data_IF_257016275516
#
_entry.id   IF_257016275516
#
_cell.length_a   1.000
_cell.length_b   1.000
_cell.length_c   1.000
_cell.angle_alpha   90.00
_cell.angle_beta   90.00
_cell.angle_gamma   90.00
#
_symmetry.space_group_name_H-M   'P 1'
#
loop_
_entity.id
_entity.type
_entity.pdbx_description
1 polymer ?
#
# COMPACT_ATOMS: atom_id res chain seq x y z
N UNK A 1 38.24 -28.29 -4.65
CA UNK A 1 36.55 -28.31 -5.14
C UNK A 1 35.57 -27.51 -4.10
N UNK A 2 35.34 -27.26 -4.48
CA UNK A 2 34.21 -26.00 -3.47
C UNK A 2 32.80 -25.52 -4.25
N UNK A 3 31.98 -26.40 -4.07
CA UNK A 3 30.67 -26.24 -4.58
C UNK A 3 29.44 -25.28 -3.64
N UNK A 4 29.16 -24.46 -4.18
CA UNK A 4 28.46 -23.65 -3.20
C UNK A 4 26.63 -24.15 -3.11
N UNK A 5 26.71 -24.33 -1.94
CA UNK A 5 24.79 -25.20 -2.07
C UNK A 5 24.64 -23.85 -2.15
N UNK A 6 23.68 -23.87 -3.13
CA UNK A 6 21.93 -23.04 -2.97
C UNK A 6 20.83 -23.29 -1.98
N UNK A 7 20.69 -22.11 -1.72
CA UNK A 7 19.65 -22.11 -0.44
C UNK A 7 18.73 -22.09 -0.99
N UNK A 8 17.66 -23.21 -0.75
CA UNK A 8 16.15 -23.38 -0.87
C UNK A 8 15.37 -22.46 -0.21
N UNK A 9 14.50 -21.31 -0.38
CA UNK A 9 13.60 -20.17 0.16
C UNK A 9 12.74 -20.80 -0.01
N UNK A 10 12.31 -21.25 1.31
CA UNK A 10 10.74 -21.73 1.61
C UNK A 10 9.83 -20.68 1.02
N UNK A 11 8.84 -21.12 -0.04
CA UNK A 11 7.75 -20.16 -0.43
C UNK A 11 6.31 -20.98 0.67
N UNK A 12 6.18 -20.65 1.56
CA UNK A 12 4.63 -20.57 2.09
C UNK A 12 4.44 -19.39 1.22
N UNK A 13 3.39 -19.87 0.49
CA UNK A 13 2.73 -18.79 0.03
C UNK A 13 1.43 -19.73 0.34
N UNK A 14 0.70 -18.59 1.44
CA UNK A 14 -0.74 -18.84 1.55
C UNK A 14 -1.43 -18.83 0.59
N UNK A 15 -2.49 -19.49 0.05
CA UNK A 15 -3.31 -18.92 -1.00
C UNK A 15 -4.63 -18.46 -0.07
N UNK A 16 -4.66 -17.35 0.03
CA UNK A 16 -5.76 -16.07 -0.04
C UNK A 16 -6.14 -16.25 -1.19
N UNK A 17 -7.27 -16.51 -1.71
CA UNK A 17 -8.40 -16.24 -2.89
C UNK A 17 -9.22 -14.91 -3.07
N UNK A 18 -7.99 -13.73 -2.37
CA UNK A 18 -8.41 -12.23 -2.56
C UNK A 18 -7.58 -11.51 -3.01
N UNK A 19 -6.37 -11.62 -3.54
CA UNK A 19 -5.65 -11.07 -3.94
C UNK A 19 -5.94 -10.92 -5.58
N UNK A 20 -6.98 -9.91 -6.01
CA UNK A 20 -7.68 -9.84 -7.02
C UNK A 20 -6.51 -9.45 -8.71
N UNK A 21 -5.17 -8.91 -8.26
CA UNK A 21 -4.08 -8.89 -9.24
C UNK A 21 -2.83 -9.83 -8.82
N UNK A 22 -2.74 -10.69 -8.38
CA UNK A 22 -1.42 -11.38 -7.55
C UNK A 22 -1.55 -12.37 -9.05
N UNK A 23 -2.44 -13.36 -9.15
CA UNK A 23 -2.32 -14.65 -10.34
C UNK A 23 -2.54 -14.55 -12.00
N UNK A 24 -3.30 -13.24 -12.55
CA UNK A 24 -2.87 -13.02 -13.76
C UNK A 24 -2.89 -11.46 -13.84
N UNK A 25 -2.41 -11.06 -15.26
CA UNK A 25 -2.45 -9.68 -16.33
C UNK A 25 -4.23 -9.53 -16.27
N UNK A 26 -4.17 -8.34 -16.20
CA UNK A 26 -5.87 -8.00 -17.01
C UNK A 26 -5.63 -8.62 -18.36
N UNK A 27 -6.92 -9.48 -18.85
CA UNK A 27 -6.74 -9.69 -20.24
C UNK A 27 -7.41 -8.44 -21.04
N UNK A 28 -6.12 -7.91 -21.45
CA UNK A 28 -6.49 -6.49 -22.58
C UNK A 28 -7.22 -7.29 -23.69
N UNK A 29 -7.65 -8.55 -24.00
CA UNK A 29 -8.62 -8.28 -25.08
C UNK A 29 -10.05 -8.86 -24.91
N UNK A 30 -10.23 -9.14 -23.60
CA UNK A 30 -11.40 -9.38 -23.01
C UNK A 30 -11.96 -7.61 -22.67
N UNK A 31 -10.76 -6.77 -22.27
CA UNK A 31 -11.33 -5.51 -21.56
C UNK A 31 -11.60 -4.66 -23.22
N UNK A 32 -10.71 -4.67 -24.25
CA UNK A 32 -11.18 -4.23 -25.60
C UNK A 32 -12.55 -4.40 -25.68
N UNK A 33 -13.24 -6.19 -25.45
CA UNK A 33 -14.60 -6.05 -25.97
C UNK A 33 -15.46 -5.47 -25.17
N UNK A 34 -15.31 -5.27 -23.89
CA UNK A 34 -16.16 -4.93 -22.71
C UNK A 34 -15.95 -3.12 -23.17
N UNK A 35 -14.85 -2.40 -23.18
CA UNK A 35 -15.06 -1.12 -23.56
C UNK A 35 -14.30 -0.68 -24.70
N UNK A 36 -15.47 -0.24 -25.76
CA UNK A 36 -14.73 0.44 -26.98
C UNK A 36 -13.88 1.17 -26.59
N UNK A 37 -14.00 2.16 -25.69
CA UNK A 37 -12.93 3.06 -25.70
C UNK A 37 -11.83 2.80 -25.23
N UNK A 38 -11.39 1.57 -24.89
CA UNK A 38 -9.97 0.78 -24.88
C UNK A 38 -9.15 0.31 -26.13
N UNK A 39 -10.38 -0.18 -26.56
CA UNK A 39 -10.08 -0.87 -27.98
C UNK A 39 -9.13 -0.20 -29.06
N UNK A 40 -8.98 1.01 -28.89
CA UNK A 40 -8.21 1.85 -29.57
C UNK A 40 -6.43 2.05 -28.74
N UNK A 41 -6.36 1.72 -28.09
CA UNK A 41 -5.42 1.93 -26.78
C UNK A 41 -4.28 0.43 -27.06
N UNK A 42 -5.05 -0.73 -27.72
CA UNK A 42 -4.79 -2.49 -27.35
C UNK A 42 -3.71 -2.52 -28.91
N UNK A 43 -2.95 -2.94 -27.97
CA UNK A 43 -1.65 -3.58 -29.69
C UNK A 43 -0.97 -4.57 -28.76
N UNK A 44 -0.68 -5.26 -30.17
CA UNK A 44 0.25 -6.68 -29.99
C UNK A 44 1.60 -6.17 -29.72
N UNK A 45 2.56 -7.23 -28.47
CA UNK A 45 3.16 -6.50 -28.17
C UNK A 45 4.81 -7.84 -28.72
N UNK A 46 5.46 -7.79 -30.01
CA UNK A 46 6.42 -8.64 -30.36
C UNK A 46 7.35 -8.68 -28.94
N UNK A 47 8.16 -10.51 -28.85
CA UNK A 47 7.88 -11.12 -30.69
C UNK A 47 6.33 -12.20 -30.50
N UNK A 48 5.95 -12.29 -28.78
CA UNK A 48 5.04 -13.48 -28.57
C UNK A 48 3.37 -13.08 -28.86
N UNK A 49 3.05 -11.72 -29.38
CA UNK A 49 1.71 -10.87 -29.86
C UNK A 49 1.07 -11.13 -28.87
N UNK A 50 1.29 -10.66 -27.52
CA UNK A 50 0.44 -10.68 -26.37
C UNK A 50 -0.10 -9.38 -26.56
N UNK A 51 -1.21 -8.99 -26.63
CA UNK A 51 -1.96 -8.10 -26.40
C UNK A 51 -1.72 -7.33 -24.94
N UNK A 52 -0.89 -6.41 -25.34
CA UNK A 52 -0.39 -5.04 -24.20
C UNK A 52 -1.13 -3.28 -24.96
N UNK A 53 -0.51 -2.56 -24.13
CA UNK A 53 -0.93 -0.79 -24.49
C UNK A 53 0.41 -0.16 -24.43
N UNK A 54 0.67 1.03 -25.15
CA UNK A 54 1.20 1.82 -24.97
C UNK A 54 1.71 2.58 -23.54
N UNK A 55 2.75 2.03 -22.79
CA UNK A 55 2.94 1.98 -21.60
C UNK A 55 3.50 3.66 -21.49
N UNK A 56 3.87 4.13 -22.52
CA UNK A 56 4.33 5.83 -22.54
C UNK A 56 3.03 6.76 -22.80
N UNK A 57 2.21 6.12 -23.62
CA UNK A 57 1.12 7.29 -23.82
C UNK A 57 0.18 7.21 -22.33
N UNK A 58 -0.31 8.69 -22.05
CA UNK A 58 -0.28 8.63 -20.50
C UNK A 58 -2.35 8.24 -20.76
N UNK A 59 -3.03 8.53 -21.86
CA UNK A 59 -4.44 8.22 -22.30
C UNK A 59 -4.56 6.82 -22.01
N UNK A 60 -3.86 5.99 -22.69
CA UNK A 60 -3.56 4.48 -22.72
C UNK A 60 -3.82 4.09 -21.59
N UNK A 61 -2.63 4.68 -20.03
CA UNK A 61 -2.46 4.41 -19.07
C UNK A 61 -3.81 4.74 -17.76
N UNK A 62 -3.88 5.77 -18.22
CA UNK A 62 -5.39 6.58 -17.75
C UNK A 62 -6.99 5.64 -17.90
N UNK A 63 -7.27 5.47 -19.21
CA UNK A 63 -8.11 4.66 -19.34
C UNK A 63 -8.16 2.92 -19.20
N UNK A 64 -7.21 2.66 -19.10
CA UNK A 64 -6.75 0.87 -18.22
C UNK A 64 -6.78 1.34 -16.89
N UNK A 65 -6.75 2.20 -16.33
CA UNK A 65 -6.70 2.80 -14.95
C UNK A 65 -8.18 3.02 -14.43
N UNK A 66 -8.81 3.58 -15.25
CA UNK A 66 -10.44 4.17 -15.63
C UNK A 66 -11.63 2.59 -15.76
N UNK A 67 -10.96 1.99 -16.55
CA UNK A 67 -12.10 0.63 -16.74
C UNK A 67 -11.64 -0.48 -15.80
N UNK A 68 -10.34 -0.62 -15.24
CA UNK A 68 -9.65 -1.42 -14.23
C UNK A 68 -10.67 -0.93 -12.64
N UNK A 69 -10.81 -0.16 -12.39
CA UNK A 69 -11.65 0.47 -10.98
C UNK A 69 -13.09 0.27 -11.75
N UNK A 70 -13.73 0.44 -12.79
CA UNK A 70 -15.27 0.46 -13.06
C UNK A 70 -15.32 -0.98 -12.94
N UNK A 71 -14.68 -1.60 -13.80
CA UNK A 71 -14.90 -3.20 -13.78
C UNK A 71 -14.74 -4.34 -12.79
N UNK A 72 -13.84 -3.78 -11.83
CA UNK A 72 -13.48 -4.85 -10.53
C UNK A 72 -14.26 -3.95 -9.02
N UNK A 73 -14.02 -2.87 -9.49
CA UNK A 73 -14.40 -2.01 -7.87
C UNK A 73 -15.94 -1.51 -7.84
N UNK A 74 -16.41 -1.10 -9.42
CA UNK A 74 -17.46 -0.46 -9.35
C UNK A 74 -17.40 1.21 -8.79
N UNK A 75 -15.97 1.42 -9.64
CA UNK A 75 -15.64 3.02 -8.94
C UNK A 75 -15.60 3.69 -10.48
N UNK A 76 -16.46 4.69 -10.50
CA UNK A 76 -16.11 5.91 -11.21
C UNK A 76 -15.34 6.62 -11.07
N UNK A 77 -14.26 6.67 -12.16
CA UNK A 77 -13.18 7.70 -11.67
C UNK A 77 -12.51 8.54 -12.64
N UNK A 78 -11.98 9.24 -12.75
CA UNK A 78 -11.29 10.38 -13.88
C UNK A 78 -10.25 10.90 -12.99
N UNK A 79 -8.88 11.38 -14.27
CA UNK A 79 -8.39 12.33 -13.17
C UNK A 79 -7.66 13.23 -14.84
N UNK A 80 -7.32 14.56 -14.35
CA UNK A 80 -6.99 15.63 -15.16
C UNK A 80 -5.97 15.31 -15.92
N UNK A 81 -5.11 15.87 -17.12
CA UNK A 81 -3.66 15.76 -17.81
C UNK A 81 -2.93 16.49 -17.14
N UNK A 82 -1.87 15.82 -16.85
CA UNK A 82 -0.42 16.23 -16.23
C UNK A 82 -0.45 15.77 -14.92
N UNK A 83 -1.28 14.82 -14.16
CA UNK A 83 -1.53 14.69 -12.71
C UNK A 83 -0.70 12.35 -13.17
N UNK A 84 -0.44 12.47 -11.91
CA UNK A 84 0.18 11.34 -11.65
C UNK A 84 -1.13 9.99 -11.86
N UNK A 85 -1.08 9.19 -12.95
CA UNK A 85 -1.82 8.07 -13.28
C UNK A 85 -1.54 6.73 -12.08
N UNK A 86 -2.09 6.42 -10.98
CA UNK A 86 -1.91 5.34 -10.33
C UNK A 86 -2.31 4.12 -11.35
N UNK A 87 -1.49 2.99 -10.91
CA UNK A 87 -1.29 1.42 -11.24
C UNK A 87 -2.08 0.80 -10.21
N UNK A 88 -3.59 0.76 -10.91
CA UNK A 88 -4.57 -0.66 -9.42
C UNK A 88 -3.71 -1.27 -8.83
N UNK A 89 -3.00 -2.48 -9.52
CA UNK A 89 -2.47 -3.13 -9.03
C UNK A 89 -1.82 -3.34 -7.85
N UNK A 90 -0.77 -2.14 -8.21
CA UNK A 90 0.31 -1.89 -7.21
C UNK A 90 -0.37 -1.38 -6.18
N UNK A 91 -1.35 -0.26 -6.27
CA UNK A 91 -2.29 0.47 -5.36
C UNK A 91 -2.91 -0.95 -4.59
N UNK A 92 -3.60 -1.88 -4.97
CA UNK A 92 -4.57 -3.04 -4.28
C UNK A 92 -3.70 -3.53 -3.58
N UNK A 93 -2.47 -3.82 -3.68
CA UNK A 93 -1.21 -4.62 -3.21
C UNK A 93 -0.77 -3.57 -1.61
N UNK A 94 -1.38 -2.56 -1.27
CA UNK A 94 -0.82 -1.61 -0.42
C UNK A 94 -2.40 -2.24 0.93
N UNK A 95 -3.49 -1.54 -0.21
CA UNK A 95 -4.70 -2.05 0.54
C UNK A 95 -4.56 -3.10 1.40
N UNK A 96 -4.76 -4.65 0.53
CA UNK A 96 -4.64 -5.87 1.12
C UNK A 96 -3.69 -5.86 2.44
N UNK A 97 -2.16 -5.32 1.76
CA UNK A 97 -1.11 -5.46 3.30
C UNK A 97 -1.56 -4.66 4.09
N UNK A 98 -2.09 -3.66 4.37
CA UNK A 98 -2.93 -2.77 5.54
C UNK A 98 -4.02 -3.68 6.07
N UNK A 99 -4.44 -3.98 5.53
CA UNK A 99 -5.99 -5.04 5.95
C UNK A 99 -5.00 -6.55 6.40
N UNK A 100 -3.83 -6.85 6.01
CA UNK A 100 -3.37 -8.01 6.78
C UNK A 100 -2.45 -7.49 8.18
N UNK A 101 -2.02 -6.27 7.99
CA UNK A 101 -1.29 -5.91 9.40
C UNK A 101 -2.53 -5.53 10.41
N UNK A 102 -3.72 -4.91 9.94
CA UNK A 102 -4.62 -4.21 11.37
C UNK A 102 -5.80 -5.87 11.33
N UNK A 103 -5.67 -7.10 10.30
CA UNK A 103 -6.42 -7.76 10.97
C UNK A 103 -5.45 -9.12 11.97
N UNK A 104 -4.11 -8.74 11.99
CA UNK A 104 -2.89 -9.08 12.81
C UNK A 104 -2.99 -8.55 14.18
N UNK A 105 -3.18 -10.10 15.43
CA UNK A 105 -2.85 -10.00 16.68
C UNK A 105 -1.89 -8.90 17.31
N UNK A 106 -0.94 -8.55 16.30
CA UNK A 106 0.80 -8.81 16.79
C UNK A 106 0.68 -6.75 18.02
N UNK A 107 -0.49 -6.11 17.51
CA UNK A 107 -0.44 -5.26 18.72
C UNK A 107 -1.66 -4.84 18.78
N UNK A 108 -2.50 -3.90 19.74
CA UNK A 108 -3.65 -4.08 20.42
C UNK A 108 -4.54 -3.58 19.29
N UNK A 109 -5.73 -4.21 19.62
CA UNK A 109 -7.16 -4.17 18.17
C UNK A 109 -7.19 -2.73 18.89
N UNK A 110 -8.39 -2.15 18.18
CA UNK A 110 -9.17 -0.95 18.50
C UNK A 110 -10.72 -1.46 19.68
N UNK A 111 -10.41 -1.00 20.58
CA UNK A 111 -11.26 -1.41 22.12
C UNK A 111 -12.85 -1.50 21.64
N UNK A 112 -13.50 -0.95 20.30
CA UNK A 112 -14.62 -0.83 19.46
C UNK A 112 -14.55 -2.33 19.00
N UNK A 113 -14.90 -3.41 19.16
CA UNK A 113 -15.36 -4.31 17.94
C UNK A 113 -16.48 -3.74 17.14
N UNK A 114 -17.38 -2.66 17.29
CA UNK A 114 -18.43 -2.30 16.30
C UNK A 114 -17.74 -0.73 15.90
N UNK A 115 -16.22 -0.38 15.77
CA UNK A 115 -16.34 0.79 14.86
C UNK A 115 -15.66 0.21 13.46
N UNK A 116 -16.00 0.54 12.30
CA UNK A 116 -15.95 0.71 10.99
C UNK A 116 -14.16 1.31 10.85
N UNK A 117 -13.25 0.45 10.31
CA UNK A 117 -11.38 0.40 10.27
C UNK A 117 -11.95 2.25 9.56
N UNK A 118 -10.83 2.75 9.89
CA UNK A 118 -10.80 4.49 10.14
C UNK A 118 -9.28 4.34 9.41
N UNK A 119 -8.93 5.04 8.18
CA UNK A 119 -7.77 5.12 7.24
C UNK A 119 -7.76 6.94 7.32
N UNK A 120 -6.14 6.94 7.00
CA UNK A 120 -5.73 8.85 6.36
C UNK A 120 -4.63 8.23 5.74
N UNK A 121 -4.83 9.20 4.72
CA UNK A 121 -4.21 9.08 3.53
C UNK A 121 -3.12 10.35 3.19
N UNK A 122 -2.24 10.32 2.88
CA UNK A 122 -1.35 11.23 3.43
C UNK A 122 -0.96 11.47 1.67
N UNK A 123 -1.27 12.81 1.11
CA UNK A 123 -0.89 12.69 -0.25
C UNK A 123 -1.78 12.34 -1.26
N UNK A 124 -3.53 12.13 -1.14
CA UNK A 124 -4.04 11.43 -1.48
C UNK A 124 -4.10 11.66 -3.62
N UNK A 125 -4.03 12.65 -4.12
CA UNK A 125 -3.65 13.15 -5.35
C UNK A 125 -5.05 12.96 -5.92
N UNK A 126 -4.63 13.87 -7.11
CA UNK A 126 -6.34 13.78 -7.92
C UNK A 126 -6.82 12.43 -7.92
N UNK A 127 -6.37 11.41 -7.83
CA UNK A 127 -6.77 10.09 -7.83
C UNK A 127 -7.41 9.83 -6.84
N UNK A 128 -7.19 10.05 -5.78
CA UNK A 128 -8.01 9.76 -4.53
C UNK A 128 -8.13 7.87 -4.29
N UNK A 129 -6.90 7.36 -4.90
CA UNK A 129 -7.15 5.74 -5.54
C UNK A 129 -7.23 5.11 -3.98
N UNK A 130 -6.27 5.73 -3.38
CA UNK A 130 -6.33 4.61 -2.30
C UNK A 130 -7.52 4.46 -1.21
N UNK A 131 -8.05 5.89 -0.83
CA UNK A 131 -9.21 5.91 -0.07
C UNK A 131 -10.66 5.48 -0.56
N UNK A 132 -10.59 5.65 -2.40
CA UNK A 132 -11.85 4.41 -2.81
C UNK A 132 -11.67 2.87 -3.04
N UNK A 133 -10.36 2.58 -3.07
CA UNK A 133 -10.11 1.09 -3.14
C UNK A 133 -10.46 1.06 -1.28
N UNK A 134 -9.77 1.18 -0.10
CA UNK A 134 -10.45 0.73 0.37
C UNK A 134 -11.73 0.51 1.04
N UNK A 135 -12.20 1.62 0.83
CA UNK A 135 -13.82 1.92 0.78
C UNK A 135 -14.32 0.95 0.03
N UNK A 136 -14.19 0.49 -1.06
CA UNK A 136 -15.32 -0.14 -1.83
C UNK A 136 -14.89 -1.47 -1.52
N UNK A 137 -13.26 -1.76 -1.30
CA UNK A 137 -12.92 -3.39 -0.61
C UNK A 137 -13.41 -3.78 0.33
N UNK A 138 -13.40 -2.73 1.58
CA UNK A 138 -13.52 -3.00 2.88
C UNK A 138 -14.36 -2.18 3.79
N UNK A 139 -15.17 -1.48 2.81
CA UNK A 139 -16.00 -0.40 4.22
C UNK A 139 -15.35 0.52 4.61
N UNK A 140 -14.14 0.80 4.36
CA UNK A 140 -12.93 1.18 5.32
C UNK A 140 -13.34 3.18 5.03
N UNK A 141 -13.57 3.86 6.40
CA UNK A 141 -13.51 5.14 6.31
C UNK A 141 -12.64 5.81 5.99
N UNK A 142 -12.28 7.07 5.45
CA UNK A 142 -10.96 7.69 5.15
C UNK A 142 -11.63 9.56 5.60
N UNK A 143 -9.56 9.95 5.49
CA UNK A 143 -9.42 10.86 5.24
C UNK A 143 -8.47 11.12 4.51
N UNK A 144 -8.34 11.57 3.17
CA UNK A 144 -7.57 12.33 1.95
C UNK A 144 -7.33 13.70 2.32
N UNK A 145 -5.51 13.72 2.66
CA UNK A 145 -5.36 14.76 2.39
C UNK A 145 -4.59 15.38 1.26
N UNK A 146 -4.21 16.43 0.96
CA UNK A 146 -3.83 16.63 -0.09
C UNK A 146 -3.11 18.28 0.30
N UNK A 147 -2.03 19.13 -0.37
CA UNK A 147 -1.72 20.39 -0.24
C UNK A 147 -1.95 21.15 -1.76
N UNK A 148 -2.33 20.91 -2.79
CA UNK A 148 -2.31 20.92 -4.21
C UNK A 148 -3.86 21.16 -4.32
N UNK A 149 -4.46 22.57 -5.09
CA UNK A 149 -5.93 22.70 -5.40
C UNK A 149 -6.19 21.60 -6.20
N UNK A 150 -5.65 21.69 -7.28
CA UNK A 150 -5.96 20.20 -8.11
C UNK A 150 -6.38 19.24 -7.91
N UNK A 151 -5.69 18.63 -6.71
CA UNK A 151 -5.68 17.14 -6.26
C UNK A 151 -7.03 17.33 -4.84
N UNK A 152 -6.87 18.17 -4.50
CA UNK A 152 -8.36 18.41 -3.95
C UNK A 152 -9.71 18.62 -4.39
N UNK A 153 -9.64 19.67 -5.60
CA UNK A 153 -10.76 19.18 -6.54
C UNK A 153 -11.38 17.98 -7.01
N UNK A 154 -9.70 17.24 -7.64
CA UNK A 154 -10.48 16.17 -8.46
C UNK A 154 -10.74 14.94 -7.09
N UNK A 155 -10.15 15.27 -6.55
CA UNK A 155 -10.54 13.63 -5.04
C UNK A 155 -11.49 13.80 -4.43
N UNK A 156 -12.61 15.27 -4.75
CA UNK A 156 -13.44 15.41 -4.21
C UNK A 156 -14.64 15.15 -5.37
N UNK A 157 -14.31 15.48 -6.85
CA UNK A 157 -15.23 14.83 -7.47
C UNK A 157 -15.00 13.70 -7.97
N UNK A 158 -13.86 12.54 -7.70
CA UNK A 158 -13.95 11.25 -7.61
C UNK A 158 -14.57 11.05 -6.70
N UNK A 159 -14.90 11.17 -5.26
CA UNK A 159 -15.48 10.94 -4.26
C UNK A 159 -16.93 10.91 -4.53
N UNK A 160 -17.28 12.04 -5.06
CA UNK A 160 -18.76 12.34 -5.78
C UNK A 160 -19.29 11.61 -6.48
N UNK A 161 -18.57 11.16 -7.35
CA UNK A 161 -18.79 10.21 -8.69
C UNK A 161 -19.47 9.04 -7.93
N UNK A 162 -18.93 8.58 -6.92
CA UNK A 162 -19.41 6.89 -6.01
C UNK A 162 -19.95 7.52 -5.18
N UNK A 163 -21.54 7.71 -5.33
CA UNK A 163 -22.61 8.28 -4.03
C UNK A 163 -22.42 6.68 -3.08
N UNK A 164 -22.50 5.71 -3.12
CA UNK A 164 -22.54 4.44 -2.21
C UNK A 164 -21.81 4.45 -1.01
N UNK A 165 -20.33 5.18 -2.19
CA UNK A 165 -18.97 5.08 -0.71
C UNK A 165 -18.70 6.37 -0.30
N UNK A 166 -19.27 7.66 -0.40
CA UNK A 166 -18.91 8.81 -0.72
C UNK A 166 -18.89 9.40 0.96
N UNK A 167 -20.00 9.22 1.29
CA UNK A 167 -20.15 9.17 2.78
C UNK A 167 -18.60 8.79 3.92
N UNK A 168 -17.89 7.73 3.52
CA UNK A 168 -16.72 7.45 4.15
C UNK A 168 -15.36 8.25 3.67
N UNK A 169 -15.55 9.01 2.59
CA UNK A 169 -14.39 9.34 2.53
C UNK A 169 -14.49 11.02 2.74
N UNK A 170 -13.86 11.49 3.86
CA UNK A 170 -13.59 13.21 3.89
C UNK A 170 -12.03 13.39 2.71
N UNK A 171 -12.42 14.70 1.89
CA UNK A 171 -11.00 14.94 1.36
C UNK A 171 -11.06 16.22 2.33
N UNK A 172 -9.54 16.77 2.78
CA UNK A 172 -8.88 17.44 3.85
C UNK A 172 -7.57 18.55 2.76
N UNK A 173 -8.16 19.64 2.99
CA UNK A 173 -6.66 20.66 2.29
C UNK A 173 -5.89 21.11 3.43
N UNK A 174 -4.73 20.63 3.33
CA UNK A 174 -3.61 21.13 4.24
C UNK A 174 -3.24 22.50 3.87
N UNK A 175 -3.65 23.29 4.85
CA UNK A 175 -3.27 24.88 5.02
C UNK A 175 -1.82 24.74 5.32
N UNK A 176 -1.07 25.58 3.98
CA UNK A 176 0.45 26.20 4.57
C UNK A 176 0.50 27.51 5.12
N UNK A 177 -0.05 27.21 6.27
CA UNK A 177 0.08 28.82 7.17
C UNK A 177 1.45 29.04 8.22
N UNK A 178 2.26 28.68 7.37
CA UNK A 178 3.74 29.12 7.88
C UNK A 178 4.79 29.03 6.94
N UNK A 179 4.72 29.47 5.24
CA UNK A 179 5.91 28.89 4.70
C UNK A 179 5.88 30.62 3.84
N UNK A 180 7.29 31.37 4.15
CA UNK A 180 7.32 32.35 2.99
C UNK A 180 7.22 32.11 1.84
N UNK A 181 6.92 33.13 0.73
CA UNK A 181 6.19 32.60 -0.58
C UNK A 181 7.65 31.87 -1.14
N UNK A 182 7.98 31.02 -2.12
CA UNK A 182 9.10 30.41 -2.62
C UNK A 182 8.75 31.58 -3.61
N UNK A 183 9.86 32.54 -4.41
CA UNK A 183 10.03 32.80 -5.28
C UNK A 183 9.95 32.01 -6.77
N UNK A 184 9.68 31.70 -7.36
CA UNK A 184 9.60 30.93 -8.76
C UNK A 184 10.74 31.77 -9.26
N UNK A 185 12.20 30.92 -9.05
CA UNK A 185 13.38 31.44 -9.82
C UNK A 185 12.83 30.96 -11.65
N UNK A 186 12.54 32.26 -12.32
CA UNK A 186 12.32 32.29 -13.40
C UNK A 186 14.03 31.62 -14.46
N UNK A 187 13.61 31.40 -15.02
CA UNK A 187 15.07 30.95 -15.77
C UNK A 187 14.98 31.79 -16.92
N UNK A 188 16.60 32.19 -16.90
CA UNK A 188 16.92 33.54 -17.40
C UNK A 188 17.97 32.57 -18.50
N UNK A 189 17.41 32.12 -19.90
CA UNK A 189 18.88 31.74 -20.44
C UNK A 189 19.84 32.74 -20.77
N UNK A 190 20.84 32.62 -21.25
CA UNK A 190 21.94 32.97 -21.58
C UNK A 190 22.87 32.09 -22.43
N UNK A 191 23.35 32.52 -23.33
CA UNK A 191 24.19 31.79 -24.54
C UNK A 191 26.03 31.92 -24.05
N UNK A 192 26.53 31.30 -24.61
CA UNK A 192 27.69 31.09 -25.23
C UNK A 192 29.04 31.67 -24.18
N UNK A 193 30.21 30.70 -24.25
CA UNK A 193 31.59 30.22 -25.08
C UNK A 193 31.84 28.91 -24.54
N UNK A 194 32.05 28.86 -25.73
CA UNK A 194 33.44 27.46 -25.89
C UNK A 194 34.47 28.32 -25.31
N UNK A 195 35.42 27.15 -24.86
CA UNK A 195 36.83 27.17 -24.67
C UNK A 195 36.91 25.89 -24.50
N UNK A 196 37.76 25.72 -25.44
CA UNK A 196 38.81 24.54 -25.34
C UNK A 196 39.77 24.83 -24.75
N UNK A 197 40.76 23.76 -24.29
CA UNK A 197 41.93 23.16 -23.46
C UNK A 197 42.07 21.74 -23.38
N UNK A 198 43.09 20.92 -23.93
CA UNK A 198 44.20 20.24 -24.00
C UNK A 198 44.31 18.93 -22.89
N UNK A 199 44.27 18.00 -23.16
CA UNK A 199 44.98 16.57 -22.69
C UNK A 199 46.61 16.97 -21.94
N UNK A 200 46.27 15.98 -20.55
CA UNK A 200 47.92 15.83 -20.19
C UNK A 200 47.87 14.26 -19.38
N UNK A 201 48.47 13.29 -19.49
CA UNK A 201 48.04 11.93 -19.18
C UNK A 201 48.75 12.00 -17.10
N UNK A 202 48.35 10.95 -16.42
CA UNK A 202 48.87 9.94 -15.57
C UNK A 202 49.40 10.67 -14.34
N UNK A 203 49.26 10.79 -13.40
CA UNK A 203 49.29 9.61 -12.24
C UNK A 203 48.85 9.34 -10.89
N UNK A 204 48.85 7.74 -10.29
CA UNK A 204 47.60 7.33 -9.67
C UNK A 204 48.63 7.16 -8.19
N UNK A 205 47.93 7.42 -7.33
CA UNK A 205 48.32 7.33 -5.74
C UNK A 205 47.02 7.43 -4.97
N UNK A 206 47.26 7.51 -3.79
CA UNK A 206 46.20 6.52 -3.35
C UNK A 206 44.96 7.75 -2.59
N UNK A 207 43.91 6.55 -2.53
CA UNK A 207 42.32 7.26 -1.99
C UNK A 207 42.90 7.47 -0.23
N UNK A 208 42.26 8.75 0.28
CA UNK A 208 41.86 9.15 0.89
C UNK A 208 40.18 8.61 1.25
N UNK A 209 39.64 7.95 2.36
CA UNK A 209 38.73 7.59 2.61
C UNK A 209 38.15 9.42 2.68
N UNK A 210 37.25 9.89 1.95
CA UNK A 210 36.48 10.72 1.90
C UNK A 210 35.11 10.65 3.00
N UNK A 211 35.59 10.69 4.13
CA UNK A 211 34.40 11.03 4.77
C UNK A 211 34.53 12.77 4.32
N UNK A 212 32.91 12.58 4.05
CA UNK A 212 32.58 14.55 3.32
C UNK A 212 31.96 14.45 1.85
N UNK A 213 30.75 14.09 1.94
CA UNK A 213 29.95 15.20 2.43
C UNK A 213 28.59 14.13 2.16
N UNK A 214 28.06 14.13 3.83
CA UNK A 214 27.04 14.33 3.96
C UNK A 214 25.75 15.97 3.79
N UNK A 215 25.79 16.20 3.09
CA UNK A 215 24.79 17.72 3.46
C UNK A 215 23.76 16.70 4.03
N UNK A 216 22.96 17.53 5.21
CA UNK A 216 22.03 16.91 5.45
C UNK A 216 20.75 17.69 4.70
N UNK A 217 20.29 17.06 3.71
CA UNK A 217 19.47 17.05 2.87
C UNK A 217 17.79 16.57 3.50
N UNK A 218 17.91 16.70 4.70
CA UNK A 218 16.62 17.60 5.65
C UNK A 218 15.08 18.05 5.07
N UNK A 219 14.02 17.43 5.08
CA UNK A 219 12.55 18.38 4.73
C UNK A 219 12.76 19.63 5.33
N UNK A 220 12.29 20.32 4.14
CA UNK A 220 11.82 21.58 4.86
C UNK A 220 10.68 22.31 4.76
N UNK A 221 9.65 21.37 4.61
CA UNK A 221 8.24 21.63 3.90
C UNK A 221 7.70 21.89 5.34
N UNK A 222 6.39 22.19 5.73
CA UNK A 222 5.62 22.34 7.20
C UNK A 222 5.56 20.60 7.61
N UNK A 223 5.16 20.51 9.26
CA UNK A 223 4.35 19.15 9.64
C UNK A 223 3.71 18.38 8.35
N UNK A 224 3.73 17.24 8.44
CA UNK A 224 2.79 16.29 7.26
C UNK A 224 1.50 16.12 7.81
N UNK A 225 1.55 16.09 8.91
CA UNK A 225 0.40 15.18 10.02
C UNK A 225 0.39 16.13 10.95
N UNK A 226 1.48 16.24 11.84
CA UNK A 226 1.04 17.84 13.24
C UNK A 226 0.38 18.94 12.38
N UNK A 227 -0.82 18.60 13.37
CA UNK A 227 -1.40 20.66 12.80
C UNK A 227 -2.40 20.16 11.04
N UNK A 228 -2.06 19.05 10.84
CA UNK A 228 -3.21 18.26 9.81
C UNK A 228 -4.24 17.25 10.38
N UNK A 229 -4.05 16.56 11.27
CA UNK A 229 -4.66 15.71 12.10
C UNK A 229 -5.41 16.28 13.39
N UNK A 230 -6.81 16.37 13.31
CA UNK A 230 -7.30 16.83 14.41
C UNK A 230 -7.38 16.35 15.91
N UNK A 231 -7.14 17.13 17.14
CA UNK A 231 -6.81 16.63 18.50
C UNK A 231 -7.90 15.54 18.81
N UNK A 232 -8.83 15.57 18.42
CA UNK A 232 -9.89 14.36 18.61
C UNK A 232 -9.91 13.15 18.35
N UNK A 233 -8.77 13.12 16.72
CA UNK A 233 -9.29 12.22 15.85
C UNK A 233 -8.35 10.81 16.11
N UNK A 234 -8.91 10.14 16.12
CA UNK A 234 -8.04 8.65 16.09
C UNK A 234 -8.21 7.70 14.47
N UNK A 235 -7.19 7.05 14.15
CA UNK A 235 -7.13 6.32 13.32
C UNK A 235 -6.45 5.13 13.43
N UNK A 236 -7.08 3.90 12.52
CA UNK A 236 -6.19 2.56 12.34
C UNK A 236 -5.01 2.48 11.57
N UNK A 237 -5.14 3.24 10.68
CA UNK A 237 -4.08 3.62 10.01
C UNK A 237 -3.84 4.67 9.68
N UNK A 238 -2.58 5.35 9.23
CA UNK A 238 -1.40 5.96 8.19
C UNK A 238 -1.31 5.32 6.70
N UNK A 239 -1.38 6.23 5.99
CA UNK A 239 -0.36 5.72 4.41
C UNK A 239 -0.47 6.80 3.41
N UNK A 240 1.33 6.54 2.61
CA UNK A 240 1.44 7.23 1.98
C UNK A 240 1.94 7.04 1.07
N UNK A 241 2.02 7.45 -0.48
CA UNK A 241 3.01 6.73 -1.52
C UNK A 241 3.64 8.07 -2.03
N UNK A 242 5.00 8.57 -1.34
CA UNK A 242 5.67 9.75 -1.11
C UNK A 242 6.11 9.84 -2.30
N UNK A 243 6.57 11.19 -2.89
CA UNK A 243 7.08 12.09 -3.51
C UNK A 243 7.91 11.39 -3.71
N UNK A 244 8.74 10.28 -4.96
CA UNK A 244 9.53 9.36 -5.04
C UNK A 244 11.35 10.62 -5.15
N UNK A 245 11.44 11.51 -5.93
CA UNK A 245 12.35 11.82 -6.65
C UNK A 245 13.25 12.91 -5.67
N UNK A 246 14.15 13.25 -6.22
CA UNK A 246 15.06 14.86 -5.43
C UNK A 246 14.61 16.18 -6.32
N UNK A 247 14.38 15.57 -8.08
CA UNK A 247 14.46 16.58 -9.19
C UNK A 247 13.55 15.84 -10.22
N UNK A 248 12.64 16.63 -11.09
CA UNK A 248 12.06 15.92 -12.36
C UNK A 248 12.90 15.96 -13.02
N UNK A 249 14.03 16.01 -13.18
CA UNK A 249 15.20 15.46 -14.12
C UNK A 249 15.23 13.42 -13.37
N UNK A 250 15.69 13.35 -12.15
CA UNK A 250 15.70 11.96 -11.96
C UNK A 250 14.01 11.29 -11.90
N UNK A 251 13.18 11.86 -12.03
CA UNK A 251 11.80 11.31 -12.37
C UNK A 251 11.42 11.71 -14.04
N UNK A 252 11.83 11.93 -14.77
CA UNK A 252 12.17 11.66 -16.17
C UNK A 252 12.88 10.60 -16.70
N UNK A 253 13.93 10.29 -15.93
CA UNK A 253 14.90 9.38 -16.32
C UNK A 253 14.27 7.55 -16.71
N UNK A 254 13.15 7.59 -16.81
CA UNK A 254 12.08 6.30 -16.91
C UNK A 254 11.64 6.54 -18.45
N UNK A 255 12.19 5.95 -19.66
CA UNK A 255 11.32 6.06 -20.77
C UNK A 255 10.84 5.30 -21.08
N UNK A 256 10.10 4.14 -20.21
CA UNK A 256 9.52 3.04 -20.29
C UNK A 256 8.28 3.56 -20.30
N UNK A 257 8.06 4.29 -19.44
CA UNK A 257 6.61 4.41 -18.68
C UNK A 257 6.28 6.16 -18.99
N UNK A 258 4.75 6.47 -19.32
CA UNK A 258 4.73 8.01 -18.90
C UNK A 258 4.73 9.13 -17.73
N UNK A 259 5.42 9.46 -17.39
CA UNK A 259 5.67 10.31 -16.16
C UNK A 259 4.56 11.23 -16.42
N UNK A 260 3.24 10.97 -16.17
CA UNK A 260 2.29 12.13 -15.40
C UNK A 260 2.88 11.92 -13.90
N UNK A 261 2.38 13.64 -13.53
CA UNK A 261 2.67 13.87 -12.36
C UNK A 261 3.11 15.76 -12.18
N UNK A 262 2.59 16.14 -11.11
CA UNK A 262 3.09 17.55 -10.74
C UNK A 262 4.57 17.44 -10.11
N UNK A 263 5.44 18.92 -10.43
CA UNK A 263 6.55 18.71 -9.56
C UNK A 263 6.31 18.39 -8.00
N UNK A 264 5.15 18.56 -7.49
CA UNK A 264 4.92 18.95 -6.02
C UNK A 264 4.05 17.58 -5.95
N UNK A 265 4.06 16.22 -6.55
CA UNK A 265 3.59 15.51 -6.50
C UNK A 265 4.60 13.98 -6.83
N UNK A 266 5.84 14.64 -7.25
CA UNK A 266 7.13 13.64 -7.80
C UNK A 266 8.19 13.66 -7.17
N UNK A 267 8.23 15.07 -6.91
CA UNK A 267 9.44 15.59 -6.38
C UNK A 267 9.64 16.26 -4.64
N UNK A 268 10.33 16.02 -3.84
CA UNK A 268 10.79 16.93 -2.41
C UNK A 268 12.14 16.95 -2.22
N UNK A 269 12.55 17.89 -2.00
CA UNK A 269 13.89 18.20 -1.10
C UNK A 269 14.55 16.76 -0.23
N UNK A 270 15.41 16.60 -0.31
CA UNK A 270 15.74 15.21 0.16
C UNK A 270 15.00 13.71 -0.40
N UNK A 271 14.36 14.00 -1.12
CA UNK A 271 13.33 13.30 -1.56
C UNK A 271 12.66 11.93 -0.63
N UNK A 272 12.44 10.66 -1.24
CA UNK A 272 11.64 9.89 -0.31
C UNK A 272 12.11 9.75 0.99
N UNK A 273 13.51 9.51 1.39
CA UNK A 273 14.10 9.67 2.23
C UNK A 273 13.83 10.50 3.60
N UNK A 274 13.99 12.27 2.86
CA UNK A 274 13.41 12.90 3.88
C UNK A 274 11.96 12.96 4.11
N UNK A 275 11.31 12.52 3.21
CA UNK A 275 9.94 12.79 3.30
C UNK A 275 9.08 11.84 4.30
N UNK A 276 9.21 10.64 4.32
CA UNK A 276 9.42 9.62 5.19
C UNK A 276 9.93 9.89 6.68
N UNK A 277 10.80 10.32 6.35
CA UNK A 277 11.99 11.10 7.73
C UNK A 277 10.95 12.26 8.51
N UNK A 278 10.07 12.74 7.80
CA UNK A 278 9.52 13.81 8.14
C UNK A 278 8.03 13.35 8.81
N UNK A 279 7.60 11.71 8.34
CA UNK A 279 6.56 11.48 9.03
C UNK A 279 7.07 10.49 10.45
N UNK A 280 8.41 10.02 10.05
CA UNK A 280 8.82 9.40 11.45
C UNK A 280 8.36 10.40 12.74
N UNK A 281 9.08 11.89 12.76
CA UNK A 281 9.00 13.06 13.12
C UNK A 281 7.70 12.94 13.74
N UNK A 282 6.97 13.68 13.32
CA UNK A 282 5.44 13.63 12.89
C UNK A 282 4.75 12.72 14.13
N UNK A 283 4.83 11.26 13.97
CA UNK A 283 4.58 10.52 14.36
C UNK A 283 4.61 10.43 15.84
N UNK A 284 6.33 11.00 16.50
CA UNK A 284 6.45 11.12 17.73
C UNK A 284 5.86 11.50 18.42
N UNK A 285 5.13 12.41 17.65
CA UNK A 285 4.07 13.79 18.65
C UNK A 285 2.57 13.11 18.81
N UNK A 286 2.23 12.44 17.76
CA UNK A 286 1.02 12.12 17.31
C UNK A 286 0.69 10.28 18.10
N UNK A 287 1.83 9.69 18.16
CA UNK A 287 1.97 8.35 18.91
C UNK A 287 0.43 7.96 18.85
N UNK A 288 -0.40 7.88 19.63
CA UNK A 288 -0.98 6.84 19.90
C UNK A 288 -2.53 6.77 19.05
N UNK A 289 -2.48 8.52 18.54
CA UNK A 289 -3.45 8.74 17.63
C UNK A 289 -3.76 7.83 16.25
N UNK A 290 -2.54 6.98 15.96
CA UNK A 290 -2.31 5.86 15.43
C UNK A 290 -2.06 4.80 15.42
N UNK A 291 -2.80 3.89 15.02
CA UNK A 291 -2.67 2.46 15.35
C UNK A 291 -1.45 1.86 14.83
N UNK A 292 -1.59 2.06 13.20
CA UNK A 292 -0.44 1.93 12.51
C UNK A 292 -0.01 3.33 11.63
N UNK A 293 1.48 3.41 11.96
CA UNK A 293 1.89 4.40 10.69
C UNK A 293 2.37 3.61 9.57
N UNK A 294 1.97 4.31 8.24
CA UNK A 294 2.47 3.14 7.08
C UNK A 294 3.30 3.96 5.69
N UNK A 295 4.19 3.72 5.23
CA UNK A 295 4.47 4.77 4.09
C UNK A 295 4.84 3.55 3.05
N UNK A 296 4.65 3.55 1.86
CA UNK A 296 5.37 3.05 0.64
C UNK A 296 6.72 3.39 0.75
N UNK A 297 7.44 2.92 -0.15
CA UNK A 297 8.74 2.59 -0.41
C UNK A 297 9.39 2.68 -1.61
N UNK A 298 10.05 3.61 -2.59
CA UNK A 298 10.32 3.40 -3.93
C UNK A 298 11.67 2.82 -3.95
N UNK A 299 12.80 3.10 -3.27
CA UNK A 299 14.70 2.56 -3.00
C UNK A 299 14.70 1.93 -2.08
N UNK A 300 15.15 0.63 -2.09
CA UNK A 300 15.97 -0.74 -1.42
C UNK A 300 16.45 0.04 -0.68
N UNK A 301 17.40 0.82 -0.90
CA UNK A 301 18.41 1.55 0.19
C UNK A 301 18.33 2.32 1.28
N UNK A 302 16.85 2.91 1.10
CA UNK A 302 16.35 3.81 2.17
C UNK A 302 15.89 2.73 2.98
N UNK A 303 15.22 1.45 2.50
CA UNK A 303 14.72 0.82 4.21
C UNK A 303 15.79 0.94 5.16
N UNK A 304 17.25 0.66 5.14
CA UNK A 304 17.83 0.72 5.98
C UNK A 304 18.12 1.85 6.86
N UNK A 305 18.24 2.55 6.54
CA UNK A 305 18.38 3.95 7.15
C UNK A 305 17.10 4.34 7.78
N UNK A 306 15.92 4.39 7.25
CA UNK A 306 14.57 4.07 7.33
C UNK A 306 14.19 3.41 8.61
N UNK A 307 14.35 2.25 8.85
CA UNK A 307 14.30 1.29 10.33
C UNK A 307 15.49 1.59 10.92
N UNK A 308 16.32 2.02 11.22
CA UNK A 308 16.94 2.46 11.84
C UNK A 308 16.74 3.86 12.67
N UNK A 309 16.31 4.93 11.84
CA UNK A 309 15.67 6.03 12.27
C UNK A 309 14.33 5.66 13.50
N UNK A 310 13.63 4.85 12.64
CA UNK A 310 12.54 4.28 13.53
C UNK A 310 12.54 4.03 15.03
N UNK A 311 13.67 2.49 14.67
CA UNK A 311 14.55 2.47 15.93
C UNK A 311 15.00 3.38 17.10
N UNK A 312 15.51 4.09 16.54
CA UNK A 312 16.47 5.77 17.55
C UNK A 312 15.34 6.54 17.76
N UNK A 313 14.06 6.49 17.05
CA UNK A 313 12.67 7.59 18.08
C UNK A 313 11.84 6.52 18.58
N UNK A 314 12.16 5.38 19.01
CA UNK A 314 12.00 4.37 20.18
C UNK A 314 10.32 3.73 19.55
N UNK A 315 9.84 3.70 18.39
CA UNK A 315 8.91 2.31 18.21
C UNK A 315 9.18 1.14 18.86
N UNK A 316 7.95 0.70 19.33
CA UNK A 316 7.43 -0.70 19.49
C UNK A 316 7.96 -1.80 18.88
N UNK A 317 7.61 -1.39 17.26
CA UNK A 317 7.52 -2.50 16.25
C UNK A 317 7.54 -1.86 15.06
N UNK A 318 8.36 -2.47 14.16
CA UNK A 318 8.23 -1.82 12.77
C UNK A 318 8.36 -3.26 11.84
N UNK A 319 7.53 -3.48 10.57
CA UNK A 319 7.02 -4.51 9.63
C UNK A 319 7.88 -3.83 8.70
N UNK A 320 8.16 -4.66 7.62
CA UNK A 320 8.30 -4.31 6.18
C UNK A 320 7.81 -5.43 5.24
N UNK A 321 7.30 -4.95 4.16
CA UNK A 321 6.79 -5.55 3.09
C UNK A 321 7.04 -5.40 1.30
N UNK A 322 7.60 -6.79 0.50
CA UNK A 322 7.52 -6.44 -0.78
C UNK A 322 6.38 -6.45 -1.61
N UNK A 323 6.33 -5.15 -2.22
CA UNK A 323 4.84 -5.51 -3.24
C UNK A 323 5.89 -5.45 -5.42
N UNK A 324 5.36 -6.76 -5.42
CA UNK A 324 5.75 -7.15 -6.92
C UNK A 324 5.30 -7.07 -8.01
N UNK A 325 5.06 -6.12 -8.93
CA UNK A 325 4.17 -5.83 -10.15
C UNK A 325 4.55 -5.96 -11.34
N UNK A 326 4.72 -6.74 -12.43
CA UNK A 326 5.75 -7.04 -13.14
C UNK A 326 7.16 -6.81 -12.90
N UNK A 327 7.90 -5.81 -13.37
CA UNK A 327 8.68 -5.44 -12.79
C UNK A 327 9.17 -4.27 -12.09
N UNK A 328 8.48 -3.94 -11.66
CA UNK A 328 7.94 -2.66 -10.69
C UNK A 328 8.24 -3.59 -9.65
N UNK A 329 9.24 -3.03 -8.60
CA UNK A 329 9.43 -3.27 -6.84
C UNK A 329 9.56 -1.86 -6.29
N UNK A 330 8.43 -2.44 -5.23
CA UNK A 330 7.78 -1.56 -3.99
C UNK A 330 8.20 -2.33 -2.87
N UNK A 331 8.60 -1.14 -1.65
CA UNK A 331 8.16 -2.03 -0.29
C UNK A 331 7.07 -0.86 0.59
N UNK A 332 7.10 -1.95 1.49
CA UNK A 332 6.36 -1.36 2.75
C UNK A 332 7.08 -1.00 3.52
N UNK A 333 6.91 -0.22 4.60
CA UNK A 333 7.34 -0.14 5.89
C UNK A 333 6.06 0.40 6.68
N UNK A 334 6.10 -0.05 7.85
CA UNK A 334 5.00 -0.01 8.92
C UNK A 334 5.61 -0.20 10.46
N UNK A 335 5.09 1.04 10.74
CA UNK A 335 5.22 1.00 12.27
C UNK A 335 4.54 1.55 13.58
N UNK A 336 4.41 1.20 14.82
CA UNK A 336 3.75 1.47 15.60
C UNK A 336 4.23 1.75 17.20
N UNK A 337 3.60 2.41 17.91
CA UNK A 337 4.26 2.79 19.01
C UNK A 337 3.18 2.11 20.34
N UNK A 338 2.40 0.93 19.92
CA UNK A 338 1.91 0.33 20.33
C UNK A 338 2.73 -0.51 20.88
N UNK A 339 2.66 -1.09 22.20
CA UNK A 339 3.69 -2.28 22.79
C UNK A 339 2.76 -3.90 21.83
N UNK A 340 3.69 -4.59 21.11
CA UNK A 340 3.29 -5.39 20.88
C UNK A 340 2.75 -6.63 21.96
N UNK A 341 1.22 -7.70 21.26
CA UNK A 341 0.59 -7.82 22.28
C UNK A 341 1.86 -9.41 22.63
N UNK A 342 1.85 -9.36 24.03
CA UNK A 342 2.68 -10.48 24.59
C UNK A 342 1.57 -11.18 24.57
N UNK A 343 2.22 -12.61 23.71
CA UNK A 343 1.68 -13.75 23.77
C UNK A 343 1.83 -14.23 24.96
N UNK A 344 0.48 -14.20 26.23
CA UNK A 344 0.78 -14.38 27.15
C UNK A 344 0.62 -16.01 26.73
N UNK A 345 2.00 -17.05 26.94
CA UNK A 345 1.76 -18.25 27.81
C UNK A 345 0.93 -18.11 28.55
N UNK A 346 -0.66 -18.80 28.93
CA UNK A 346 -1.47 -18.65 29.14
C UNK A 346 -1.05 -20.10 29.77
N UNK A 347 0.07 -20.39 30.59
CA UNK A 347 -0.08 -21.63 31.56
C UNK A 347 -1.06 -21.40 32.10
N UNK A 348 -2.11 -22.18 31.56
CA UNK A 348 -3.37 -22.64 31.73
C UNK A 348 -3.08 -23.73 33.21
N UNK A 349 -3.46 -23.02 34.21
CA UNK A 349 -3.29 -23.81 35.77
C UNK A 349 -4.34 -24.80 35.38
N UNK A 350 -3.50 -26.08 35.67
CA UNK A 350 -4.81 -27.25 35.32
C UNK A 350 -6.01 -27.19 35.46
N UNK A 351 -6.87 -26.70 34.71
CA UNK A 351 -8.44 -27.23 34.13
C UNK A 351 -7.93 -27.96 33.07
N UNK A 352 -8.60 -29.52 33.29
CA UNK A 352 -8.41 -30.60 31.87
C UNK A 352 -9.08 -29.91 31.09
N UNK A 353 -9.58 -28.94 29.93
CA UNK A 353 -9.76 -28.17 28.91
C UNK A 353 -9.84 -29.34 27.74
N UNK A 354 -10.60 -30.04 27.47
CA UNK A 354 -10.60 -30.64 26.27
C UNK A 354 -10.36 -29.78 25.03
N UNK A 355 -9.53 -29.73 24.12
CA UNK A 355 -9.73 -28.69 23.05
C UNK A 355 -10.29 -30.16 21.72
N UNK A 356 -11.15 -29.81 20.68
CA UNK A 356 -10.56 -30.27 19.40
C UNK A 356 -10.78 -29.38 18.37
N UNK A 357 -10.83 -29.97 16.91
CA UNK A 357 -10.50 -29.31 15.71
C UNK A 357 -11.55 -29.44 15.03
N UNK A 358 -12.39 -28.46 14.31
CA UNK A 358 -13.16 -28.59 12.87
C UNK A 358 -12.35 -28.30 12.13
N UNK A 359 -12.48 -29.26 10.81
CA UNK A 359 -12.04 -28.61 9.52
C UNK A 359 -13.59 -28.86 8.88
N UNK A 360 -13.89 -27.57 7.86
CA UNK A 360 -14.86 -27.83 6.73
C UNK A 360 -14.31 -27.33 5.50
N UNK A 361 -14.18 -28.52 4.35
CA UNK A 361 -14.24 -28.29 3.05
C UNK A 361 -15.43 -28.53 2.27
N UNK A 362 -15.53 -27.74 0.89
CA UNK A 362 -16.31 -27.87 -0.18
C UNK A 362 -15.83 -29.09 -0.66
N UNK A 363 -16.20 -29.99 -0.70
CA UNK A 363 -15.81 -31.51 -1.95
C UNK A 363 -16.12 -31.34 -3.04
N UNK A 364 -17.55 -30.31 -3.36
CA UNK A 364 -17.86 -30.47 -4.69
C UNK A 364 -19.02 -29.41 -4.36
N UNK A 365 -19.31 -28.15 -5.49
CA UNK A 365 -20.07 -27.32 -5.38
C UNK A 365 -21.80 -28.06 -4.72
N UNK A 366 -21.87 -26.96 -3.78
CA UNK A 366 -23.04 -27.09 -2.91
C UNK A 366 -22.88 -28.50 -1.46
N UNK A 367 -22.05 -29.10 -1.41
CA UNK A 367 -21.52 -30.23 -0.63
C UNK A 367 -20.38 -29.80 0.11
N UNK A 368 -21.19 -29.90 1.84
CA UNK A 368 -19.73 -29.89 2.71
C UNK A 368 -19.47 -30.44 3.01
N UNK A 369 -18.21 -31.11 3.55
CA UNK A 369 -17.63 -32.01 4.38
C UNK A 369 -17.49 -31.72 5.74
N UNK A 370 -17.70 -31.86 7.07
CA UNK A 370 -17.16 -31.37 8.22
C UNK A 370 -16.60 -32.65 8.56
N UNK A 371 -15.42 -32.23 9.13
CA UNK A 371 -14.60 -33.09 9.91
C UNK A 371 -14.14 -32.90 11.40
N UNK A 372 -14.42 -33.68 12.39
CA UNK A 372 -14.04 -33.40 14.04
C UNK A 372 -13.19 -34.14 14.13
N UNK A 373 -11.85 -33.79 14.83
CA UNK A 373 -11.19 -34.61 15.85
C UNK A 373 -10.38 -34.02 17.01
N UNK A 374 -10.34 -34.79 18.40
CA UNK A 374 -9.99 -34.50 19.23
C UNK A 374 -7.98 -34.65 19.46
N UNK A 375 -7.64 -33.70 20.49
CA UNK A 375 -6.34 -33.63 20.25
C UNK A 375 -5.96 -35.03 20.59
N UNK A 376 -6.95 -35.16 22.06
CA UNK A 376 -6.29 -36.47 22.52
C UNK A 376 -6.94 -37.73 22.56
N UNK A 377 -6.76 -38.66 21.81
CA UNK A 377 -7.99 -39.67 21.19
C UNK A 377 -7.99 -41.19 22.80
N UNK A 378 -7.62 -40.84 23.88
CA UNK A 378 -7.57 -41.61 25.16
C UNK A 378 -8.63 -41.02 26.07
N UNK A 379 -8.70 -39.72 25.77
CA UNK A 379 -9.88 -38.76 26.79
C UNK A 379 -11.46 -39.83 26.92
N UNK A 380 -11.84 -40.11 28.08
CA UNK A 380 -12.63 -40.43 28.61
C UNK A 380 -13.86 -39.97 28.36
N UNK A 381 -13.90 -38.95 27.78
CA UNK A 381 -14.93 -37.86 26.76
C UNK A 381 -15.09 -38.15 25.50
N UNK A 382 -14.49 -39.06 24.64
CA UNK A 382 -14.70 -39.87 23.32
C UNK A 382 -16.48 -39.54 23.15
N UNK A 383 -17.30 -39.96 23.93
CA UNK A 383 -18.49 -40.16 23.84
C UNK A 383 -19.38 -38.54 23.85
N UNK A 384 -18.79 -37.57 24.46
CA UNK A 384 -19.32 -36.57 24.52
C UNK A 384 -19.30 -35.56 23.32
N UNK A 385 -17.59 -35.84 23.20
CA UNK A 385 -17.24 -35.34 21.58
C UNK A 385 -18.56 -35.51 20.44
N UNK A 386 -19.09 -37.10 20.35
CA UNK A 386 -19.80 -37.39 19.24
C UNK A 386 -20.89 -37.08 19.25
N UNK A 387 -21.71 -36.57 20.42
CA UNK A 387 -23.10 -35.71 21.39
C UNK A 387 -22.74 -34.30 20.10
N UNK A 388 -21.67 -33.73 20.69
CA UNK A 388 -21.40 -32.07 20.45
C UNK A 388 -21.37 -32.37 18.88
N UNK A 389 -20.66 -33.09 17.88
CA UNK A 389 -20.76 -32.93 16.27
C UNK A 389 -21.75 -33.55 16.15
N UNK A 390 -22.52 -34.29 16.48
CA UNK A 390 -23.70 -34.46 16.18
C UNK A 390 -24.65 -33.05 16.33
N UNK A 391 -24.88 -32.25 17.12
CA UNK A 391 -25.96 -31.42 17.63
C UNK A 391 -25.04 -30.22 16.34
N UNK A 392 -24.04 -30.02 16.02
CA UNK A 392 -23.17 -29.02 15.04
C UNK A 392 -23.60 -29.40 13.47
N UNK A 393 -23.70 -30.44 13.02
CA UNK A 393 -24.68 -31.30 12.17
C UNK A 393 -25.80 -30.97 11.80
N UNK A 394 -27.06 -31.08 12.69
CA UNK A 394 -27.91 -30.74 12.97
C UNK A 394 -28.09 -29.27 12.82
N UNK A 395 -27.77 -28.22 13.37
CA UNK A 395 -27.96 -26.61 13.51
C UNK A 395 -27.05 -26.72 12.11
N UNK A 396 -25.81 -27.07 11.07
CA UNK A 396 -25.88 -26.75 10.06
C UNK A 396 -26.69 -27.04 8.91
N UNK A 397 -27.45 -28.71 9.13
CA UNK A 397 -28.08 -28.89 8.06
C UNK A 397 -29.64 -28.04 8.25
N UNK A 398 -29.73 -27.89 9.36
CA UNK A 398 -31.14 -26.71 9.26
C UNK A 398 -31.04 -25.46 9.06
N UNK A 399 -29.51 -24.80 9.57
CA UNK A 399 -29.17 -23.69 8.44
C UNK A 399 -29.43 -23.14 7.54
N UNK A 400 -28.59 -24.64 6.67
CA UNK A 400 -28.10 -24.16 5.23
C UNK A 400 -28.77 -24.94 4.27
N UNK A 401 -29.65 -25.66 4.31
CA UNK A 401 -30.66 -27.11 3.73
C UNK A 401 -31.92 -26.96 3.99
N UNK A 402 -32.45 -25.47 4.84
CA UNK A 402 -34.17 -25.09 4.03
C UNK A 402 -34.07 -25.36 3.20
N UNK A 403 -35.85 -26.34 2.81
CA UNK A 403 -35.82 -26.95 1.97
C UNK A 403 -36.00 -25.66 0.66
N UNK A 404 -35.55 -26.32 -0.90
CA UNK A 404 -36.39 -25.98 -1.83
C UNK A 404 -37.89 -26.58 -1.90
N UNK A 405 -38.84 -25.47 -2.12
CA UNK A 405 -40.11 -26.04 -2.08
C UNK A 405 -40.54 -25.20 -3.45
#
# INVERSE_FOLDING_TARGET
MGGSKKRKRNKQQQESNDIVYSESQPDFAHLAILYPSFQSFVQPSPPHMRLTIDWTDFNATRELTRILLHHRHTLTWWIPDGQLCPTVPNRSNYIHWLEHLLSSNIIPGTISSDSKVRGFDIGTGASCIYPLLGASLHGWSFVGSDVTDVAIEWAEKNVSSNPHISNLIEIRRVQDNNAPPCVEVEDLVNSDQIALCKKTDMEVAPLPLDLHACENKSYRGPPILVGVVRDDEKFDFCMCNPPFFESLEEAGLNPKTACGGTSREMVCPGGERAFITRIIEDSTQLKQHFRWFTSMVGKKSNLKYLVSKLWGVGVSIVKTTEFVQGRTYRWGLAWSFLPPVQKSSISLSNKKNTSFTLEVFQQIPGTLLVKGSLQDKHSPLSGAFSVIFQKLEEALRSKFCTKSL
#
